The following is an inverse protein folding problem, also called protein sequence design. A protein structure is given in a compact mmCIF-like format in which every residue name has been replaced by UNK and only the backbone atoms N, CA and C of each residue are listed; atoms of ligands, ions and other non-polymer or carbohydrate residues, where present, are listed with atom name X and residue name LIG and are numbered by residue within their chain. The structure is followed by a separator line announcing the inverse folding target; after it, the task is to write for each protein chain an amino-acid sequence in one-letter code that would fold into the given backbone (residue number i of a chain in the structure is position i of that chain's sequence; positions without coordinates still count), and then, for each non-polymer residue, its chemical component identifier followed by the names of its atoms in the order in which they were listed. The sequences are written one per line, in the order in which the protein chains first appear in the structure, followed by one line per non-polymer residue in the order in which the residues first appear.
data_IF_521789799929
#
_entry.id   IF_521789799929
#
_cell.length_a   1.000
_cell.length_b   1.000
_cell.length_c   1.000
_cell.angle_alpha   90.00
_cell.angle_beta   90.00
_cell.angle_gamma   90.00
#
_symmetry.space_group_name_H-M   'P 1'
#
loop_
_entity.id
_entity.type
_entity.pdbx_description
1 polymer ?
#
# COMPACT_ATOMS: atom_id res chain seq x y z
N UNK A 1 -25.46 -11.32 7.72
CA UNK A 1 -27.01 -10.78 6.99
C UNK A 1 -27.18 -9.72 6.62
N UNK A 2 -26.10 -8.83 6.23
CA UNK A 2 -26.00 -7.48 5.49
C UNK A 2 -25.79 -7.70 4.06
N UNK A 3 -25.10 -8.79 3.60
CA UNK A 3 -25.00 -8.60 2.39
C UNK A 3 -26.68 -9.25 1.22
N UNK A 4 -27.17 -9.68 1.60
CA UNK A 4 -29.14 -9.84 1.28
C UNK A 4 -29.74 -8.63 0.40
N UNK A 5 -29.17 -7.16 0.67
CA UNK A 5 -29.44 -5.66 0.20
C UNK A 5 -28.62 -5.35 -1.05
N UNK A 6 -27.56 -6.07 -1.23
CA UNK A 6 -27.01 -5.75 -2.63
C UNK A 6 -27.38 -6.61 -3.51
N UNK A 7 -29.12 -6.73 -3.93
CA UNK A 7 -29.36 -7.26 -5.41
C UNK A 7 -29.92 -6.73 -5.91
N UNK A 8 -29.40 -6.05 -7.24
CA UNK A 8 -29.86 -5.59 -8.35
C UNK A 8 -30.33 -4.60 -8.03
N UNK A 9 -30.06 -3.50 -7.52
CA UNK A 9 -30.07 -1.72 -8.30
C UNK A 9 -29.02 -1.74 -9.45
N UNK A 10 -29.91 -1.62 -10.64
CA UNK A 10 -29.15 -0.77 -11.92
C UNK A 10 -28.79 0.61 -11.46
N UNK A 11 -28.34 0.92 -9.93
CA UNK A 11 -27.54 2.06 -10.03
C UNK A 11 -26.16 1.69 -9.86
N UNK A 12 -25.28 2.49 -10.13
CA UNK A 12 -23.83 2.46 -9.94
C UNK A 12 -23.37 2.65 -8.33
N UNK A 13 -22.18 1.61 -8.52
CA UNK A 13 -21.92 1.27 -6.69
C UNK A 13 -21.31 2.83 -6.77
N UNK A 14 -20.86 3.59 -7.34
CA UNK A 14 -20.41 5.11 -7.12
C UNK A 14 -21.54 5.92 -7.78
N UNK A 15 -21.52 6.53 -6.96
CA UNK A 15 -22.31 7.73 -6.89
C UNK A 15 -21.54 8.82 -7.92
N UNK A 16 -22.39 9.57 -8.91
CA UNK A 16 -22.11 10.50 -9.65
C UNK A 16 -21.60 11.47 -8.45
N UNK A 17 -20.28 12.11 -8.99
CA UNK A 17 -20.39 13.70 -8.36
C UNK A 17 -20.39 14.53 -9.57
N UNK A 18 -21.04 15.69 -8.99
CA UNK A 18 -21.27 16.86 -9.54
C UNK A 18 -20.09 17.63 -9.60
N UNK A 19 -19.17 17.70 -8.90
CA UNK A 19 -18.42 18.51 -8.00
C UNK A 19 -17.30 17.85 -8.01
N UNK A 20 -15.67 18.63 -7.59
CA UNK A 20 -14.40 18.66 -6.52
C UNK A 20 -14.57 18.09 -5.01
N UNK A 21 -15.61 19.63 -5.11
CA UNK A 21 -16.06 19.76 -3.42
C UNK A 21 -16.84 18.83 -2.97
N UNK A 22 -17.80 18.12 -4.07
CA UNK A 22 -18.62 17.20 -3.14
C UNK A 22 -18.41 15.76 -3.85
N UNK A 23 -16.98 15.29 -4.79
CA UNK A 23 -16.29 14.36 -4.55
C UNK A 23 -15.61 14.51 -2.98
N UNK A 24 -14.70 15.04 -2.81
CA UNK A 24 -14.02 15.85 -1.30
C UNK A 24 -14.84 15.50 -0.11
N UNK A 25 -16.08 15.60 -0.19
CA UNK A 25 -17.20 15.47 0.87
C UNK A 25 -17.59 14.22 0.79
N UNK A 26 -17.78 13.26 0.25
CA UNK A 26 -17.83 11.99 0.22
C UNK A 26 -16.81 10.93 0.21
N UNK A 27 -15.52 11.15 -0.12
CA UNK A 27 -14.66 10.37 -0.32
C UNK A 27 -14.60 10.18 1.36
N UNK A 28 -14.32 10.75 2.19
CA UNK A 28 -14.41 10.43 3.93
C UNK A 28 -15.84 9.72 4.25
N UNK A 29 -16.06 9.71 3.44
CA UNK A 29 -17.81 8.80 4.21
C UNK A 29 -17.45 7.74 3.21
N UNK A 30 -16.85 7.44 2.08
CA UNK A 30 -16.73 6.45 1.23
C UNK A 30 -15.40 5.46 2.22
N UNK A 31 -14.48 6.33 2.51
CA UNK A 31 -13.35 5.79 3.18
C UNK A 31 -13.86 5.13 4.66
N UNK A 32 -14.85 5.76 5.38
CA UNK A 32 -15.46 5.34 6.54
C UNK A 32 -16.62 3.95 5.90
N UNK A 33 -17.17 3.80 5.06
CA UNK A 33 -17.69 2.88 4.85
C UNK A 33 -16.77 1.78 4.40
N UNK A 34 -16.11 1.98 3.61
CA UNK A 34 -14.94 1.03 3.27
C UNK A 34 -13.97 0.20 4.50
N UNK A 35 -14.04 0.99 5.58
CA UNK A 35 -12.68 0.52 6.84
C UNK A 35 -13.68 -0.15 7.58
N UNK A 36 -15.33 0.14 8.39
CA UNK A 36 -16.29 -0.25 8.70
C UNK A 36 -16.72 -1.62 8.31
N UNK A 37 -17.00 -1.50 7.04
CA UNK A 37 -17.83 -2.91 6.60
C UNK A 37 -16.68 -3.93 5.33
N UNK A 38 -15.75 -3.44 5.38
CA UNK A 38 -14.52 -4.19 4.85
C UNK A 38 -13.24 -4.34 4.68
N UNK A 39 -12.19 -3.31 4.95
CA UNK A 39 -11.15 -3.63 5.55
C UNK A 39 -10.74 -3.46 7.10
N UNK A 40 -11.48 -3.06 7.79
CA UNK A 40 -11.38 -2.86 8.95
C UNK A 40 -10.64 -1.33 9.52
N UNK A 41 -10.21 -1.19 10.49
CA UNK A 41 -9.72 0.05 11.21
C UNK A 41 -8.38 0.27 10.52
N UNK A 42 -8.16 1.42 10.04
CA UNK A 42 -6.74 2.00 9.93
C UNK A 42 -6.10 2.42 10.66
N UNK A 43 -4.76 1.56 11.05
CA UNK A 43 -4.07 1.96 12.13
C UNK A 43 -3.75 3.31 12.59
N UNK A 44 -2.86 3.41 13.54
CA UNK A 44 -2.35 5.00 14.14
C UNK A 44 -1.36 5.16 13.27
N UNK A 45 -0.83 6.45 13.02
CA UNK A 45 0.49 6.39 12.65
C UNK A 45 1.19 6.14 13.78
N UNK A 46 2.56 5.73 13.64
CA UNK A 46 3.43 5.51 14.41
C UNK A 46 4.14 6.66 15.35
N UNK A 47 4.68 6.88 16.66
CA UNK A 47 4.88 7.76 17.39
C UNK A 47 5.96 8.59 16.52
N UNK A 48 6.72 7.07 16.30
CA UNK A 48 8.12 7.63 15.67
C UNK A 48 8.56 6.50 14.25
N UNK A 49 9.30 6.82 13.49
CA UNK A 49 9.96 6.07 12.27
C UNK A 49 11.45 6.52 12.33
N UNK A 50 11.87 5.46 12.08
CA UNK A 50 13.66 5.42 11.92
C UNK A 50 14.46 4.93 10.44
N UNK A 51 15.33 5.30 10.18
CA UNK A 51 15.69 4.44 8.73
C UNK A 51 17.00 4.29 8.67
N UNK A 52 17.43 2.47 8.42
CA UNK A 52 18.70 3.08 8.93
C UNK A 52 19.16 1.91 7.19
N UNK A 53 19.99 2.79 6.39
CA UNK A 53 20.71 2.09 5.23
C UNK A 53 21.71 0.97 5.39
N UNK A 54 21.35 -0.33 5.67
CA UNK A 54 22.73 -1.40 5.43
C UNK A 54 23.30 -1.49 4.68
N UNK A 55 22.95 -0.95 3.29
CA UNK A 55 24.09 -1.05 2.24
C UNK A 55 23.65 -0.41 1.12
N UNK A 56 24.46 0.31 0.32
CA UNK A 56 24.71 1.15 -0.54
C UNK A 56 25.85 0.65 -1.94
N UNK A 57 24.70 0.55 -3.14
CA UNK A 57 25.47 0.45 -4.33
C UNK A 57 25.34 1.28 -5.62
N UNK A 58 26.21 2.20 -5.46
CA UNK A 58 26.11 3.45 -6.78
C UNK A 58 26.68 3.39 -8.04
N UNK A 59 26.91 1.64 -8.01
CA UNK A 59 27.58 1.23 -9.25
C UNK A 59 26.35 -0.04 -9.89
N UNK A 60 25.31 0.26 -9.56
CA UNK A 60 24.34 -0.60 -9.54
C UNK A 60 23.53 -0.25 -11.29
N UNK A 61 23.65 -1.20 -11.89
CA UNK A 61 23.21 -0.77 -13.33
C UNK A 61 24.05 -0.35 -14.11
N UNK A 62 25.30 -0.87 -13.78
CA UNK A 62 26.97 0.12 -14.93
C UNK A 62 26.73 1.61 -14.26
N UNK A 63 26.61 1.87 -13.04
CA UNK A 63 26.71 2.73 -12.37
C UNK A 63 26.06 4.22 -12.62
N UNK A 64 24.56 3.81 -13.64
CA UNK A 64 23.23 4.37 -13.77
C UNK A 64 22.43 4.43 -12.44
N UNK A 65 22.27 3.90 -11.67
CA UNK A 65 21.31 3.83 -9.92
C UNK A 65 22.31 3.88 -9.01
N UNK A 66 22.28 4.20 -8.24
CA UNK A 66 21.90 4.45 -6.56
C UNK A 66 20.81 2.89 -6.14
N UNK A 67 21.57 2.15 -5.56
CA UNK A 67 20.86 1.17 -4.76
C UNK A 67 21.17 1.20 -3.52
N UNK A 68 20.19 1.38 -2.51
CA UNK A 68 20.43 1.43 -1.45
C UNK A 68 19.26 0.00 -0.66
N UNK A 69 19.55 -0.84 0.25
CA UNK A 69 18.79 -2.04 1.18
C UNK A 69 19.10 -0.62 2.62
N UNK A 70 17.35 -0.71 3.09
CA UNK A 70 17.09 -0.13 4.18
C UNK A 70 16.76 -0.95 5.14
N UNK A 71 16.57 -0.26 6.43
CA UNK A 71 16.08 -1.30 7.36
C UNK A 71 14.57 0.24 7.63
N UNK A 72 13.83 -0.18 7.62
CA UNK A 72 12.60 0.85 8.35
C UNK A 72 12.35 0.65 9.37
N UNK A 73 11.91 0.82 10.60
CA UNK A 73 11.62 0.59 12.17
C UNK A 73 10.84 1.48 12.34
N UNK A 74 9.70 1.08 12.86
CA UNK A 74 8.50 2.46 13.63
C UNK A 74 8.43 2.07 15.42
N UNK A 75 8.01 2.76 15.40
CA UNK A 75 7.99 2.41 16.90
C UNK A 75 6.35 2.48 17.86
N UNK A 76 6.46 2.31 18.92
CA UNK A 76 4.96 2.79 20.08
C UNK A 76 5.42 2.29 21.56
N UNK A 77 5.61 3.91 22.58
CA UNK A 77 6.39 3.28 23.22
C UNK A 77 7.59 2.63 23.34
N UNK A 78 7.44 1.61 23.87
CA UNK A 78 9.41 0.66 24.35
C UNK A 78 8.97 -0.93 22.86
N UNK A 79 7.83 -0.37 22.41
CA UNK A 79 7.89 -1.63 20.87
C UNK A 79 7.98 -1.12 19.97
N UNK A 80 8.70 -2.29 19.16
CA UNK A 80 9.42 -1.77 17.86
C UNK A 80 9.29 -2.73 16.85
N UNK A 81 8.78 -2.50 15.00
CA UNK A 81 8.59 -3.14 14.01
C UNK A 81 9.11 -2.76 12.93
N UNK A 82 10.43 -3.93 12.45
CA UNK A 82 10.98 -3.56 11.62
C UNK A 82 11.22 -4.11 10.30
N UNK A 83 10.60 -3.70 9.21
CA UNK A 83 10.71 -4.24 7.96
C UNK A 83 11.88 -3.81 6.66
N UNK A 84 12.39 -4.67 5.95
CA UNK A 84 13.28 -4.12 4.79
C UNK A 84 12.72 -3.20 3.69
N UNK A 85 13.64 -2.42 2.98
CA UNK A 85 13.13 -1.85 1.83
C UNK A 85 14.72 -1.90 1.14
N UNK A 86 14.32 -1.48 -0.32
CA UNK A 86 15.48 -1.37 -1.26
C UNK A 86 15.02 -0.27 -2.23
N UNK A 87 15.77 0.94 -2.39
CA UNK A 87 15.43 2.10 -3.14
C UNK A 87 16.42 1.72 -4.13
N UNK A 88 16.05 2.13 -5.41
CA UNK A 88 16.64 2.48 -6.74
C UNK A 88 16.42 4.19 -7.18
N UNK A 89 17.54 5.00 -6.88
CA UNK A 89 17.73 6.58 -7.45
C UNK A 89 18.56 6.44 -8.23
N UNK A 90 17.69 6.93 -9.55
CA UNK A 90 18.88 7.56 -10.33
C UNK A 90 20.14 8.15 -10.29
N UNK A 91 21.57 8.17 -10.53
CA UNK A 91 22.65 8.51 -10.31
C UNK A 91 22.85 10.35 -10.35
N UNK A 92 23.29 10.98 -10.12
CA UNK A 92 22.82 12.67 -10.16
C UNK A 92 21.86 13.36 -10.39
N UNK A 93 20.65 13.01 -10.42
CA UNK A 93 19.10 13.42 -9.97
C UNK A 93 18.80 14.20 -9.23
N UNK A 94 17.65 14.97 -9.19
CA UNK A 94 17.91 16.23 -7.90
C UNK A 94 15.82 16.55 -8.46
N UNK A 95 15.36 16.07 -7.08
CA UNK A 95 13.95 16.38 -7.35
C UNK A 95 12.94 15.59 -8.10
N UNK A 96 13.76 14.65 -8.26
CA UNK A 96 12.57 13.78 -8.95
C UNK A 96 11.20 12.55 -9.02
N UNK A 97 10.45 12.46 -9.44
CA UNK A 97 9.22 11.35 -9.53
C UNK A 97 9.46 10.05 -8.62
N UNK A 98 8.93 9.75 -7.41
CA UNK A 98 9.21 8.40 -7.28
C UNK A 98 7.75 7.47 -7.41
N UNK A 99 8.33 6.16 -7.65
CA UNK A 99 6.86 5.15 -7.22
C UNK A 99 7.36 4.27 -5.86
N UNK A 100 6.55 3.86 -5.26
CA UNK A 100 6.31 3.25 -4.13
C UNK A 100 5.82 1.75 -4.42
N UNK A 101 6.51 0.89 -4.62
CA UNK A 101 6.21 -0.16 -5.06
C UNK A 101 6.07 -1.12 -3.65
N UNK A 102 4.56 -1.65 -4.03
CA UNK A 102 4.07 -3.14 -2.84
C UNK A 102 4.27 -4.08 -3.38
N UNK A 103 5.18 -5.33 -3.43
CA UNK A 103 6.68 -6.07 -4.02
C UNK A 103 5.97 -7.46 -3.25
N UNK A 104 6.11 -8.92 -4.36
CA UNK A 104 5.93 -9.79 -4.00
C UNK A 104 6.96 -10.47 -2.91
N UNK A 105 8.15 -10.39 -3.70
CA UNK A 105 9.21 -10.68 -3.53
C UNK A 105 10.55 -9.71 -2.57
N UNK A 106 11.50 -10.41 -1.78
CA UNK A 106 12.47 -9.45 -1.07
C UNK A 106 13.76 -9.26 -2.44
N UNK A 107 13.59 -8.23 -2.60
CA UNK A 107 15.46 -8.36 -3.24
C UNK A 107 14.72 -7.13 -4.36
N UNK A 108 16.10 -7.02 -5.17
CA UNK A 108 15.63 -5.79 -6.60
C UNK A 108 14.97 -6.81 -7.83
N UNK A 109 14.83 -8.08 -7.80
CA UNK A 109 14.73 -9.04 -9.04
C UNK A 109 13.45 -9.60 -8.76
N UNK A 110 12.07 -9.16 -8.59
CA UNK A 110 11.01 -9.46 -8.39
C UNK A 110 10.56 -9.21 -10.13
N UNK A 111 10.58 -10.15 -11.14
CA UNK A 111 10.31 -10.50 -12.26
C UNK A 111 9.05 -8.93 -12.53
N UNK A 112 8.48 -8.87 -11.72
CA UNK A 112 7.00 -7.47 -11.82
C UNK A 112 7.69 -6.36 -12.05
N UNK A 113 8.93 -6.31 -11.43
CA UNK A 113 9.52 -4.70 -11.52
C UNK A 113 10.89 -4.28 -11.84
N UNK A 114 10.63 -4.03 -13.39
CA UNK A 114 11.48 -3.27 -14.45
C UNK A 114 12.40 -2.18 -13.83
N UNK A 115 13.30 -2.37 -12.17
CA UNK A 115 13.80 -1.25 -11.82
C UNK A 115 14.66 -0.33 -12.75
N UNK A 116 15.28 -1.12 -13.21
CA UNK A 116 16.16 -0.58 -14.42
C UNK A 116 15.51 0.55 -15.74
N UNK A 117 14.70 0.00 -15.80
CA UNK A 117 14.09 0.96 -16.96
C UNK A 117 13.36 2.36 -16.50
N UNK A 118 12.77 1.70 -14.97
CA UNK A 118 11.80 3.35 -14.24
C UNK A 118 12.92 4.05 -14.29
N UNK A 119 14.13 3.59 -13.73
CA UNK A 119 15.14 5.20 -13.42
C UNK A 119 15.83 5.33 -14.36
N UNK A 120 15.92 4.58 -15.88
CA UNK A 120 16.84 5.17 -16.96
C UNK A 120 15.53 6.37 -17.64
N UNK A 121 14.12 5.91 -17.46
CA UNK A 121 12.97 7.22 -17.63
C UNK A 121 12.75 8.47 -16.59
N UNK A 122 13.80 8.32 -15.68
CA UNK A 122 14.01 9.38 -14.54
C UNK A 122 13.07 9.44 -13.15
N UNK A 123 12.73 8.05 -12.91
CA UNK A 123 11.72 7.84 -11.75
C UNK A 123 12.92 7.26 -10.91
N UNK A 124 12.70 7.61 -9.71
CA UNK A 124 12.95 6.58 -8.82
C UNK A 124 12.31 5.96 -7.74
N UNK A 125 12.34 4.35 -7.28
CA UNK A 125 11.75 3.17 -6.75
C UNK A 125 12.19 2.63 -5.51
N UNK A 126 10.88 2.87 -4.66
CA UNK A 126 11.42 1.93 -3.52
C UNK A 126 9.73 0.96 -3.33
N UNK A 127 11.30 -0.03 -2.91
CA UNK A 127 10.24 -1.50 -2.70
C UNK A 127 10.07 -1.92 -1.92
N UNK A 128 9.26 -2.75 -1.30
CA UNK A 128 9.01 -3.35 0.19
C UNK A 128 8.53 -4.65 -0.49
N UNK A 129 8.39 -6.12 0.51
CA UNK A 129 8.28 -7.23 0.39
C UNK A 129 6.94 -7.04 1.22
N UNK A 130 5.56 -7.55 1.01
CA UNK A 130 4.22 -7.29 1.93
C UNK A 130 4.39 -8.32 2.84
N UNK A 131 4.80 -9.65 2.32
CA UNK A 131 5.18 -10.86 3.17
C UNK A 131 6.49 -10.69 4.51
N UNK A 132 7.15 -9.52 4.56
CA UNK A 132 7.91 -8.95 5.73
C UNK A 132 6.75 -7.92 6.30
N UNK A 133 5.66 -7.26 6.09
CA UNK A 133 4.69 -6.57 6.75
C UNK A 133 4.04 -7.80 7.54
N UNK A 134 3.03 -8.59 6.92
CA UNK A 134 1.78 -9.32 7.19
C UNK A 134 2.08 -10.84 5.69
N UNK A 135 2.07 -11.72 6.99
CA UNK A 135 2.81 -12.71 6.09
C UNK A 135 0.63 -13.41 5.34
N UNK A 136 0.46 -13.81 4.45
CA UNK A 136 -0.29 -14.49 3.49
C UNK A 136 -1.18 -15.20 3.82
N UNK A 137 -1.52 -15.59 5.36
CA UNK A 137 -2.70 -15.85 5.45
C UNK A 137 -3.27 -15.73 6.85
N UNK A 138 -3.93 -16.82 7.66
CA UNK A 138 -4.52 -16.26 9.14
C UNK A 138 -3.76 -15.88 10.40
N UNK A 139 -2.46 -15.80 9.92
CA UNK A 139 -1.85 -15.57 11.33
C UNK A 139 -2.01 -13.67 11.53
N UNK A 140 -2.26 -13.76 12.81
CA UNK A 140 -1.89 -12.17 13.65
C UNK A 140 -1.03 -12.23 14.25
N UNK A 141 -0.54 -13.13 14.70
CA UNK A 141 0.46 -12.82 15.48
C UNK A 141 2.16 -12.80 15.55
N UNK A 142 2.54 -12.00 14.56
CA UNK A 142 3.58 -11.79 14.21
C UNK A 142 3.39 -10.70 13.63
N UNK A 143 4.75 -10.17 13.21
CA UNK A 143 4.95 -9.17 12.34
C UNK A 143 4.11 -8.02 12.70
N UNK A 144 4.00 -6.52 11.89
CA UNK A 144 3.25 -5.80 11.76
C UNK A 144 1.42 -6.01 12.78
N UNK A 145 0.74 -7.17 12.49
CA UNK A 145 -0.29 -7.37 13.11
C UNK A 145 -0.17 -7.62 14.54
N UNK A 146 1.04 -8.28 15.02
CA UNK A 146 1.27 -8.45 16.49
C UNK A 146 1.74 -7.06 17.20
N UNK A 147 2.90 -6.18 16.12
CA UNK A 147 3.32 -5.23 16.86
C UNK A 147 1.69 -4.01 17.14
N UNK A 148 0.84 -3.99 15.98
CA UNK A 148 -0.16 -3.03 16.10
C UNK A 148 -1.32 -3.93 17.10
N UNK A 149 -1.04 -4.86 18.19
CA UNK A 149 -1.83 -5.79 18.78
C UNK A 149 -3.19 -5.86 17.79
N UNK A 150 -3.15 -6.06 16.81
CA UNK A 150 -4.40 -6.38 15.86
C UNK A 150 -5.26 -7.72 16.89
N UNK A 151 -6.47 -7.44 17.09
CA UNK A 151 -7.75 -8.44 17.98
C UNK A 151 -8.32 -8.68 16.67
N UNK A 152 -8.31 -9.88 16.44
CA UNK A 152 -9.41 -10.76 15.20
C UNK A 152 -10.69 -10.55 15.90
N UNK A 153 -11.19 -10.91 16.69
CA UNK A 153 -12.28 -11.01 17.52
C UNK A 153 -13.37 -9.63 17.35
N UNK A 154 -13.02 -8.29 17.22
CA UNK A 154 -13.58 -7.46 16.69
C UNK A 154 -13.75 -7.20 15.25
N UNK A 155 -15.19 -6.86 14.98
CA UNK A 155 -15.53 -6.81 13.55
C UNK A 155 -15.27 -5.88 12.65
N UNK A 156 -14.10 -4.75 13.42
CA UNK A 156 -13.48 -3.74 12.81
C UNK A 156 -12.05 -3.88 12.89
N UNK A 157 -11.35 -4.83 13.43
CA UNK A 157 -10.17 -5.76 13.23
C UNK A 157 -9.46 -5.18 12.16
N UNK A 158 -8.28 -4.65 11.96
CA UNK A 158 -7.76 -4.43 10.19
C UNK A 158 -7.71 -5.67 9.50
N UNK A 159 -7.74 -5.72 8.25
CA UNK A 159 -7.33 -6.93 7.65
C UNK A 159 -6.01 -6.72 6.87
N UNK A 160 -5.37 -7.56 6.34
CA UNK A 160 -4.32 -7.35 5.56
C UNK A 160 -3.63 -6.74 4.70
N UNK A 161 -4.68 -6.66 3.70
CA UNK A 161 -4.37 -5.44 2.32
C UNK A 161 -4.86 -4.19 3.14
N UNK A 162 -5.10 -3.78 4.42
CA UNK A 162 -5.11 -2.62 4.80
C UNK A 162 -3.54 -2.39 5.47
N UNK A 163 -3.09 -3.23 5.97
CA UNK A 163 -1.67 -3.43 6.91
C UNK A 163 -0.90 -3.31 5.82
N UNK A 164 -1.37 -3.61 4.51
CA UNK A 164 -0.25 -3.66 3.16
C UNK A 164 -0.22 -2.05 3.22
N UNK A 165 -1.33 -1.73 2.74
CA UNK A 165 -1.51 -0.31 2.18
C UNK A 165 -0.58 0.91 3.42
N UNK A 166 -1.24 0.22 4.81
CA UNK A 166 -0.45 1.20 6.11
C UNK A 166 1.20 1.38 6.03
N UNK A 167 1.67 0.02 5.42
CA UNK A 167 3.22 0.02 4.99
C UNK A 167 3.55 1.09 4.00
N UNK A 168 2.85 0.75 3.12
CA UNK A 168 2.97 1.85 1.42
C UNK A 168 3.12 3.76 2.28
N UNK A 169 2.47 3.58 3.65
CA UNK A 169 2.58 5.16 3.95
C UNK A 169 3.18 5.31 5.11
N UNK A 170 3.93 4.03 5.67
CA UNK A 170 5.71 4.29 6.23
C UNK A 170 6.74 4.58 5.28
N UNK A 171 6.14 4.04 4.40
CA UNK A 171 7.57 4.28 3.17
C UNK A 171 7.11 5.59 2.65
N UNK A 172 6.10 5.73 2.84
CA UNK A 172 5.80 7.59 2.37
C UNK A 172 7.07 8.75 3.34
N UNK A 173 7.09 7.75 4.63
CA UNK A 173 7.24 9.11 5.73
C UNK A 173 8.83 9.39 5.69
N UNK A 174 8.89 7.82 4.93
CA UNK A 174 10.72 7.52 4.46
C UNK A 174 11.14 8.69 3.75
N UNK A 175 10.55 8.34 2.70
CA UNK A 175 10.25 9.35 1.49
C UNK A 175 10.48 11.11 1.64
N UNK A 176 9.39 11.60 2.39
CA UNK A 176 9.61 12.78 3.12
C UNK A 176 10.45 13.37 3.24
N UNK A 177 11.44 12.11 4.11
CA UNK A 177 12.69 12.49 5.28
C UNK A 177 13.49 12.74 4.23
N UNK A 178 13.70 11.49 3.29
CA UNK A 178 15.25 11.72 1.97
C UNK A 178 14.82 13.35 1.03
N UNK A 179 13.60 13.31 0.99
CA UNK A 179 13.37 14.70 0.33
C UNK A 179 13.67 16.10 1.14
N UNK A 180 13.92 16.03 2.63
CA UNK A 180 14.20 16.78 3.30
C UNK A 180 15.55 17.32 3.49
N UNK A 181 16.48 16.18 3.28
CA UNK A 181 17.74 15.75 3.52
C UNK A 181 18.76 16.03 2.09
N UNK A 182 18.39 15.11 1.41
CA UNK A 182 19.34 14.81 -0.07
C UNK A 182 18.43 15.50 -1.03
N UNK A 183 17.46 16.16 -0.86
CA UNK A 183 16.97 16.82 -2.51
C UNK A 183 16.80 16.10 -3.82
N UNK A 184 17.00 15.07 -3.32
CA UNK A 184 16.87 13.86 -4.59
C UNK A 184 15.21 13.29 -5.20
N UNK A 185 14.22 13.52 -4.38
CA UNK A 185 12.78 12.97 -4.43
C UNK A 185 11.98 14.04 -4.24
N UNK A 186 11.33 14.64 -5.39
CA UNK A 186 9.66 14.95 -5.89
C UNK A 186 8.72 14.62 -4.43
N UNK A 187 8.85 14.95 -3.27
CA UNK A 187 7.76 14.15 -2.44
C UNK A 187 6.18 14.66 -3.18
N UNK A 188 5.95 15.61 -3.55
CA UNK A 188 4.96 16.32 -4.46
C UNK A 188 4.05 15.08 -5.74
N UNK A 189 4.87 14.56 -6.34
CA UNK A 189 5.03 13.28 -7.57
C UNK A 189 5.24 12.10 -7.10
N UNK A 190 4.66 11.23 -5.72
CA UNK A 190 4.67 9.49 -5.28
C UNK A 190 3.88 9.33 -5.86
N UNK A 191 4.06 7.99 -6.79
CA UNK A 191 3.29 6.90 -6.62
C UNK A 191 2.91 5.84 -6.15
N UNK A 192 1.73 5.08 -5.76
CA UNK A 192 1.97 3.79 -4.85
C UNK A 192 1.64 2.71 -6.06
N UNK A 193 2.00 1.47 -5.86
CA UNK A 193 1.47 0.62 -6.80
C UNK A 193 1.74 -0.47 -6.26
N UNK A 194 0.68 -1.51 -6.79
CA UNK A 194 1.24 -2.51 -6.69
C UNK A 194 0.42 -3.77 -7.58
N UNK A 195 0.73 -4.80 -7.66
CA UNK A 195 0.05 -6.31 -8.87
C UNK A 195 -1.06 -6.94 -8.09
N UNK A 196 -2.16 -7.41 -9.04
CA UNK A 196 -3.15 -8.53 -8.61
C UNK A 196 -3.70 -7.91 -6.88
N UNK A 197 -3.67 -8.57 -5.68
CA UNK A 197 -3.93 -8.10 -3.97
C UNK A 197 -2.94 -6.96 -3.89
N UNK A 198 -1.61 -7.02 -4.14
CA UNK A 198 -1.00 -5.67 -3.86
C UNK A 198 -1.51 -4.68 -4.66
N UNK A 199 -2.14 -4.96 -5.87
CA UNK A 199 -3.01 -3.90 -6.33
C UNK A 199 -4.20 -3.06 -5.88
N UNK A 200 -4.63 -4.02 -4.78
CA UNK A 200 -6.01 -3.84 -4.00
C UNK A 200 -5.40 -2.74 -3.07
N UNK A 201 -4.67 -3.55 -2.20
CA UNK A 201 -3.58 -2.74 -1.19
C UNK A 201 -3.18 -1.22 -1.52
N UNK A 202 -2.83 -0.97 -2.97
CA UNK A 202 -2.16 0.38 -3.53
C UNK A 202 -3.53 1.39 -3.80
N UNK A 203 -4.90 0.72 -4.33
CA UNK A 203 -5.56 1.56 -3.62
C UNK A 203 -5.96 1.92 -2.68
N UNK A 204 -6.26 0.80 -1.41
CA UNK A 204 -6.52 1.53 0.01
C UNK A 204 -5.58 2.36 0.20
N UNK A 205 -4.40 2.71 -0.17
CA UNK A 205 -3.38 3.53 0.59
C UNK A 205 -3.12 4.82 -0.20
N UNK A 206 -3.28 4.73 -1.57
CA UNK A 206 -3.60 5.92 -2.63
C UNK A 206 -5.12 6.78 -1.85
N UNK A 207 -5.98 5.92 -1.37
CA UNK A 207 -7.39 6.33 -0.76
C UNK A 207 -7.17 7.10 0.90
N UNK A 208 -6.34 6.39 1.47
CA UNK A 208 -6.05 7.04 3.01
C UNK A 208 -4.85 7.82 3.24
N UNK A 209 -4.15 7.90 2.12
CA UNK A 209 -2.93 8.86 2.61
C UNK A 209 -3.20 9.63 1.00
N UNK A 210 -2.96 11.10 1.37
CA UNK A 210 -3.09 12.01 0.14
C UNK A 210 -2.14 12.67 -0.25
N UNK A 211 -1.24 11.87 0.36
CA UNK A 211 0.31 12.26 -0.08
C UNK A 211 0.70 11.50 -1.55
N UNK A 212 0.35 9.89 -1.41
CA UNK A 212 0.13 9.71 -2.96
C UNK A 212 -1.03 10.50 -3.89
N UNK A 213 0.08 10.84 -4.83
CA UNK A 213 -0.48 11.73 -6.41
C UNK A 213 -0.89 11.05 -7.21
N UNK A 214 -0.44 9.34 -7.24
CA UNK A 214 -1.09 8.86 -8.09
C UNK A 214 -1.38 7.40 -7.59
N UNK A 215 -2.13 6.63 -7.78
CA UNK A 215 -2.35 5.24 -7.94
C UNK A 215 -2.53 4.16 -8.58
N UNK A 216 -1.60 3.17 -8.55
CA UNK A 216 -1.71 1.99 -9.90
C UNK A 216 -1.89 0.72 -9.58
N UNK A 217 -2.81 0.39 -9.37
CA UNK A 217 -3.47 -0.86 -9.25
C UNK A 217 -3.59 -2.05 -10.47
N UNK A 218 -2.08 -2.59 -10.74
CA UNK A 218 -2.27 -3.33 -11.52
C UNK A 218 -3.10 -4.70 -11.71
N UNK A 219 -3.63 -4.81 -12.71
CA UNK A 219 -4.46 -6.21 -12.61
C UNK A 219 -5.26 -6.59 -11.22
N UNK A 220 -5.64 -5.70 -10.45
CA UNK A 220 -6.37 -5.61 -9.53
C UNK A 220 -7.23 -6.78 -8.77
N UNK A 221 -8.18 -6.40 -10.26
CA UNK A 221 -9.42 -7.55 -10.08
C UNK A 221 -10.71 -7.39 -9.77
N UNK A 222 -11.23 -8.46 -9.18
CA UNK A 222 -12.55 -8.27 -8.95
C UNK A 222 -12.40 -7.28 -7.33
N UNK A 223 -13.43 -7.12 -6.42
CA UNK A 223 -13.02 -6.05 -5.60
C UNK A 223 -11.61 -5.28 -5.47
N UNK A 224 -11.09 -4.91 -6.16
CA UNK A 224 -10.13 -3.66 -7.00
C UNK A 224 -11.08 -2.71 -7.67
N UNK A 225 -10.25 -2.76 -9.30
CA UNK A 225 -10.55 -1.84 -9.61
C UNK A 225 -11.58 -2.42 -10.64
N UNK A 226 -11.92 -3.74 -10.85
CA UNK A 226 -13.20 -4.63 -11.46
C UNK A 226 -14.56 -4.15 -10.83
N UNK A 227 -15.16 -3.59 -11.36
CA UNK A 227 -17.30 -3.47 -10.71
C UNK A 227 -17.58 -4.96 -10.64
N UNK A 228 -17.72 -5.56 -9.30
CA UNK A 228 -19.46 -6.86 -9.64
C UNK A 228 -20.44 -6.58 -10.16
N UNK A 229 -19.95 -6.83 -11.43
CA UNK A 229 -21.85 -7.45 -12.09
C UNK A 229 -22.17 -8.28 -11.93
N UNK A 230 -23.69 -8.94 -12.62
CA UNK A 230 -23.84 -10.39 -12.29
C UNK A 230 -23.69 -11.19 -13.33
N UNK A 231 -23.06 -10.93 -13.82
CA UNK A 231 -22.00 -12.01 -14.67
C UNK A 231 -20.78 -12.18 -14.07
N UNK A 232 -20.18 -12.03 -12.60
CA UNK A 232 -19.17 -11.96 -12.13
C UNK A 232 -19.25 -13.31 -11.74
N UNK A 233 -17.78 -13.88 -12.15
CA UNK A 233 -17.61 -15.69 -11.90
C UNK A 233 -17.27 -15.92 -10.07
N UNK A 234 -16.84 -14.46 -10.10
CA UNK A 234 -16.15 -14.96 -8.63
C UNK A 234 -17.16 -13.06 -8.05
N UNK A 235 -17.99 -13.71 -6.69
CA UNK A 235 -18.55 -12.32 -6.05
C UNK A 235 -17.68 -12.34 -5.32
N UNK A 236 -17.67 -10.96 -4.46
CA UNK A 236 -16.84 -10.45 -2.94
C UNK A 236 -17.44 -11.30 -1.73
N UNK A 237 -18.15 -11.93 -1.49
CA UNK A 237 -18.52 -13.12 -0.64
C UNK A 237 -17.96 -14.73 -0.87
N UNK A 238 -17.25 -15.00 -2.04
CA UNK A 238 -16.29 -15.91 -2.13
C UNK A 238 -15.09 -15.51 -2.12
N UNK A 239 -14.69 -14.39 -2.60
CA UNK A 239 -13.27 -13.74 -2.09
C UNK A 239 -12.79 -13.44 -0.58
N UNK A 240 -14.55 -12.95 0.14
CA UNK A 240 -14.39 -13.03 1.76
C UNK A 240 -14.01 -14.57 1.90
N UNK A 241 -14.58 -15.51 1.68
CA UNK A 241 -14.39 -16.74 1.68
C UNK A 241 -13.35 -17.35 2.04
N UNK A 242 -12.27 -17.64 1.04
CA UNK A 242 -10.97 -17.80 0.49
C UNK A 242 -10.07 -17.36 1.27
N UNK A 243 -10.53 -16.52 1.48
CA UNK A 243 -8.98 -14.87 1.88
C UNK A 243 -9.81 -14.61 3.12
N UNK A 244 -10.20 -14.53 4.07
CA UNK A 244 -11.10 -13.95 5.00
C UNK A 244 -9.98 -12.91 6.00
N UNK A 245 -8.51 -13.37 5.47
CA UNK A 245 -7.68 -12.77 6.64
C UNK A 245 -7.33 -11.55 5.97
N UNK A 246 -7.69 -11.22 4.39
CA UNK A 246 -7.52 -9.83 3.59
C UNK A 246 -8.39 -8.86 3.95
N UNK A 247 -9.33 -9.45 4.55
CA UNK A 247 -10.70 -8.28 5.18
C UNK A 247 -10.96 -8.11 6.48
N UNK A 248 -11.53 -7.43 7.25
CA UNK A 248 -11.46 -7.41 8.51
C UNK A 248 -12.89 -8.93 8.61
N UNK A 249 -12.92 -8.65 10.36
CA UNK A 249 -13.28 -10.06 10.68
C UNK A 249 -14.65 -10.13 10.38
N UNK A 250 -15.73 -10.80 10.13
CA UNK A 250 -17.18 -10.87 10.20
C UNK A 250 -17.96 -11.66 11.02
#
# INVERSE_FOLDING_TARGET
MIFNGIRSSSRPLCPAFSSKEELMENKQKLIALATENKYGAIPKKPEHMSAAVISEDTRYAGGKIKRRDVIITIYEGAHSFSFPLTSFIPNNSENIPAFIYIGYERGHADKYLPCEEICDNGFALFSFCFKDVASEDGNFRELLPSFLAINRRSSSATGKLMLWAYAAGVVMDYVETLSSIDKEIDKENIAVIGHAKLGKAALIAGAIDERFKYTVANDSGFSGIAEPTEKSEVSLLDEVNAFPYLFAPR
#
